data_IF_704042113012
#
_entry.id   IF_704042113012
#
_cell.length_a   1.000
_cell.length_b   1.000
_cell.length_c   1.000
_cell.angle_alpha   90.00
_cell.angle_beta   90.00
_cell.angle_gamma   90.00
#
_symmetry.space_group_name_H-M   'P 1'
#
loop_
_entity.id
_entity.type
_entity.pdbx_description
1 polymer ?
#
# COMPACT_ATOMS: atom_id res chain seq x y z
N UNK A 1 27.26 0.47 -2.52
CA UNK A 1 27.73 1.65 -3.66
C UNK A 1 26.51 1.91 -3.73
N UNK A 2 25.81 3.09 -3.85
CA UNK A 2 24.41 3.78 -4.02
C UNK A 2 24.33 3.95 -5.52
N UNK A 3 24.31 2.91 -6.78
CA UNK A 3 24.01 3.12 -8.26
C UNK A 3 22.95 4.03 -8.20
N UNK A 4 22.86 5.23 -9.07
CA UNK A 4 21.56 6.06 -9.14
C UNK A 4 20.78 5.95 -10.45
N UNK A 5 19.83 5.82 -9.78
CA UNK A 5 18.62 6.33 -10.85
C UNK A 5 17.52 5.34 -10.92
N UNK A 6 16.58 5.69 -10.05
CA UNK A 6 15.70 5.68 -10.05
C UNK A 6 14.53 7.05 -9.96
N UNK A 7 14.41 7.93 -10.62
CA UNK A 7 12.97 9.20 -10.31
C UNK A 7 12.06 8.48 -11.43
N UNK A 8 11.63 7.74 -11.34
CA UNK A 8 10.17 7.79 -11.77
C UNK A 8 9.12 8.12 -10.88
N UNK A 9 8.42 9.38 -11.02
CA UNK A 9 7.82 10.72 -10.73
C UNK A 9 6.58 10.35 -11.17
N UNK A 10 5.48 9.59 -10.54
CA UNK A 10 4.16 9.54 -11.12
C UNK A 10 3.31 10.30 -10.08
N UNK A 11 1.88 10.49 -10.17
CA UNK A 11 0.96 10.53 -9.44
C UNK A 11 0.11 9.51 -9.13
N UNK A 12 -0.21 9.39 -7.78
CA UNK A 12 -1.33 8.60 -7.21
C UNK A 12 -2.57 9.07 -6.89
N UNK A 13 -3.76 8.58 -6.53
CA UNK A 13 -5.05 8.86 -5.87
C UNK A 13 -5.24 7.58 -4.39
N UNK A 14 -5.35 8.39 -3.22
CA UNK A 14 -6.23 7.27 -2.50
C UNK A 14 -7.61 7.31 -3.16
N UNK A 15 -7.71 5.87 -2.44
CA UNK A 15 -8.95 5.05 -2.92
C UNK A 15 -10.21 6.40 -2.37
N UNK A 16 -10.03 6.75 -1.08
CA UNK A 16 -11.12 7.67 -0.45
C UNK A 16 -11.57 8.67 -1.09
N UNK A 17 -10.21 9.60 -1.34
CA UNK A 17 -10.64 10.84 -1.83
C UNK A 17 -11.21 10.43 -3.04
N UNK A 18 -10.96 9.32 -4.50
CA UNK A 18 -11.53 9.41 -5.57
C UNK A 18 -12.81 8.76 -4.87
N UNK A 19 -13.60 8.03 -3.93
CA UNK A 19 -14.72 8.44 -3.85
C UNK A 19 -15.14 9.60 -3.26
N UNK A 20 -14.39 10.25 -2.56
CA UNK A 20 -15.25 11.87 -2.46
C UNK A 20 -14.93 12.79 -3.30
N UNK A 21 -14.07 12.69 -4.74
CA UNK A 21 -14.21 13.39 -5.74
C UNK A 21 -15.54 13.28 -6.59
N UNK A 22 -16.37 11.18 -6.43
CA UNK A 22 -16.90 11.10 -7.16
C UNK A 22 -17.91 11.78 -6.26
N UNK A 23 -18.50 11.57 -5.60
CA UNK A 23 -19.51 12.18 -4.70
C UNK A 23 -19.86 13.86 -5.18
N UNK A 24 -18.40 14.48 -4.81
CA UNK A 24 -18.81 15.84 -5.23
C UNK A 24 -18.98 16.41 -6.57
N UNK A 25 -18.28 15.33 -7.87
CA UNK A 25 -18.65 15.53 -8.70
C UNK A 25 -20.25 15.55 -9.50
N UNK A 26 -20.63 14.35 -8.75
CA UNK A 26 -22.52 13.85 -8.72
C UNK A 26 -23.14 15.03 -7.84
N UNK A 27 -22.69 15.78 -6.91
CA UNK A 27 -23.10 16.98 -6.55
C UNK A 27 -23.48 18.10 -6.97
N UNK A 28 -22.32 18.11 -7.87
CA UNK A 28 -22.10 19.42 -8.84
C UNK A 28 -23.13 19.77 -10.01
N UNK A 29 -24.35 19.53 -9.76
CA UNK A 29 -25.41 18.89 -11.08
C UNK A 29 -25.56 20.13 -12.27
N UNK A 30 -24.77 20.93 -12.39
CA UNK A 30 -24.89 22.40 -12.92
C UNK A 30 -23.40 21.74 -14.00
N UNK A 31 -22.41 20.94 -13.85
CA UNK A 31 -21.03 20.89 -14.58
C UNK A 31 -21.37 19.85 -14.97
N UNK A 32 -22.12 19.46 -16.12
CA UNK A 32 -22.59 18.14 -16.25
C UNK A 32 -21.11 17.37 -17.85
N UNK A 33 -20.54 18.58 -18.42
CA UNK A 33 -19.86 18.32 -19.03
C UNK A 33 -18.57 18.97 -18.76
N UNK A 34 -17.88 18.58 -17.75
CA UNK A 34 -16.44 19.17 -17.40
C UNK A 34 -15.96 17.24 -16.87
N UNK A 35 -14.57 17.63 -17.03
CA UNK A 35 -13.44 16.94 -16.91
C UNK A 35 -12.56 17.59 -15.54
N UNK A 36 -12.32 16.45 -14.51
CA UNK A 36 -11.58 16.56 -13.20
C UNK A 36 -10.32 15.80 -12.89
N UNK A 37 -9.48 16.28 -12.81
CA UNK A 37 -8.11 15.54 -12.09
C UNK A 37 -7.95 15.44 -10.80
N UNK A 38 -7.67 14.80 -10.78
CA UNK A 38 -7.85 13.80 -8.92
C UNK A 38 -6.21 13.04 -8.53
N UNK A 39 -5.55 13.05 -7.53
CA UNK A 39 -4.31 12.65 -7.15
C UNK A 39 -4.11 13.57 -6.15
N UNK A 40 -3.10 12.56 -5.34
CA UNK A 40 -2.47 13.50 -4.36
C UNK A 40 -1.68 14.68 -4.94
N UNK A 41 -1.08 15.57 -3.44
CA UNK A 41 -0.71 16.89 -4.53
C UNK A 41 1.16 16.61 -4.85
N UNK A 42 1.38 15.92 -3.66
CA UNK A 42 2.86 14.73 -3.72
C UNK A 42 3.04 13.82 -4.59
N UNK A 43 4.53 14.12 -5.21
CA UNK A 43 4.96 13.41 -6.29
C UNK A 43 5.16 11.84 -5.34
N UNK A 44 4.54 11.38 -6.31
CA UNK A 44 4.68 9.51 -5.88
C UNK A 44 6.46 9.12 -6.40
N UNK A 45 7.26 8.79 -5.93
CA UNK A 45 8.30 7.96 -6.29
C UNK A 45 8.92 6.61 -5.47
N UNK A 46 9.00 5.66 -5.64
CA UNK A 46 9.22 4.17 -4.95
C UNK A 46 10.49 4.17 -4.12
N UNK A 47 11.29 5.45 -4.74
CA UNK A 47 12.73 5.45 -4.35
C UNK A 47 12.42 5.95 -2.73
N UNK A 48 11.37 6.87 -2.89
CA UNK A 48 11.16 7.31 -1.56
C UNK A 48 9.87 7.13 -0.40
N UNK A 49 9.14 6.48 -1.39
CA UNK A 49 8.00 5.58 -0.34
C UNK A 49 8.35 4.67 0.31
N UNK A 50 9.60 3.88 -0.58
CA UNK A 50 9.70 2.81 0.25
C UNK A 50 10.33 2.64 1.26
N UNK A 51 11.49 3.86 1.90
CA UNK A 51 12.17 4.11 3.13
C UNK A 51 11.17 4.73 4.28
N UNK A 52 9.41 5.81 3.26
CA UNK A 52 8.80 5.81 4.31
C UNK A 52 7.82 4.75 5.17
N UNK A 53 7.43 3.67 3.91
CA UNK A 53 6.91 2.52 4.73
C UNK A 53 7.72 1.79 5.46
N UNK A 54 8.97 1.84 5.31
CA UNK A 54 10.04 1.59 6.52
C UNK A 54 9.73 2.48 7.54
N UNK A 55 9.47 3.47 7.61
CA UNK A 55 9.33 4.25 9.00
C UNK A 55 7.73 3.88 9.46
N UNK A 56 7.08 3.84 8.80
CA UNK A 56 5.51 3.61 9.18
C UNK A 56 5.27 2.48 9.54
N UNK A 57 6.12 1.35 9.19
CA UNK A 57 6.15 -0.16 9.76
C UNK A 57 6.98 -0.38 10.41
N UNK A 58 8.15 0.64 11.20
CA UNK A 58 8.99 0.63 12.52
C UNK A 58 10.51 -0.08 12.22
N UNK A 59 10.25 -0.53 10.37
CA UNK A 59 11.32 -1.11 10.51
C UNK A 59 12.68 -0.20 9.81
N UNK A 60 14.17 -0.29 9.94
CA UNK A 60 15.11 0.22 9.62
C UNK A 60 15.00 0.46 7.56
N UNK A 61 15.02 1.50 7.22
CA UNK A 61 14.75 1.34 5.73
C UNK A 61 16.30 1.58 5.42
N UNK A 62 17.54 1.00 6.19
CA UNK A 62 19.00 0.76 5.43
C UNK A 62 18.50 -0.55 5.02
N UNK A 63 17.78 -1.65 5.82
CA UNK A 63 17.26 -3.04 5.21
C UNK A 63 16.50 -3.12 4.15
N UNK A 64 15.66 -1.83 3.55
CA UNK A 64 14.75 -1.96 2.40
C UNK A 64 16.41 -1.79 0.96
N UNK A 65 16.99 -2.90 0.52
CA UNK A 65 17.91 -2.71 -0.43
C UNK A 65 17.38 -2.29 -1.63
N UNK A 66 16.73 -1.68 -2.34
CA UNK A 66 16.55 -1.13 -3.70
C UNK A 66 17.11 -2.01 -4.90
N UNK A 67 17.49 -2.95 -5.37
CA UNK A 67 18.42 -3.01 -6.41
C UNK A 67 17.34 -3.46 -7.79
N UNK A 68 17.41 -2.90 -8.68
CA UNK A 68 16.83 -3.41 -10.16
C UNK A 68 17.12 -4.91 -10.34
N UNK A 69 16.11 -5.69 -10.60
CA UNK A 69 16.55 -7.12 -11.02
C UNK A 69 17.20 -7.07 -12.00
N UNK A 70 18.12 -8.13 -12.04
CA UNK A 70 19.25 -7.98 -13.36
C UNK A 70 18.50 -9.27 -14.28
N UNK A 71 18.15 -8.20 -15.35
CA UNK A 71 17.57 -9.55 -16.50
C UNK A 71 16.52 -9.23 -17.32
N UNK A 72 15.81 -8.04 -16.42
CA UNK A 72 14.08 -7.85 -16.93
C UNK A 72 14.69 -6.72 -17.73
N UNK A 73 14.42 -6.62 -19.58
CA UNK A 73 14.05 -5.43 -19.46
C UNK A 73 12.25 -4.83 -18.86
N UNK A 74 13.10 -4.10 -17.89
CA UNK A 74 12.15 -3.94 -16.58
C UNK A 74 10.88 -3.49 -16.58
N UNK A 75 9.72 -4.44 -16.27
CA UNK A 75 8.74 -4.78 -17.21
C UNK A 75 8.04 -3.42 -15.98
N UNK A 76 7.47 -2.68 -17.19
CA UNK A 76 7.31 -1.08 -16.57
C UNK A 76 5.98 -1.26 -16.33
N UNK A 77 6.04 -2.06 -15.32
CA UNK A 77 4.53 -1.77 -14.25
C UNK A 77 4.14 -0.53 -13.89
N UNK A 78 5.30 0.17 -13.60
CA UNK A 78 5.09 1.42 -13.20
C UNK A 78 4.79 2.62 -14.47
N UNK A 79 3.82 3.63 -14.09
CA UNK A 79 3.20 4.07 -15.27
C UNK A 79 3.90 5.23 -16.04
N UNK A 80 3.66 4.44 -17.46
CA UNK A 80 4.24 5.15 -18.75
C UNK A 80 4.07 6.57 -18.89
N UNK A 81 3.43 7.58 -17.81
CA UNK A 81 3.61 8.94 -17.52
C UNK A 81 4.72 9.40 -16.98
N UNK A 82 5.59 9.62 -17.77
CA UNK A 82 6.55 10.72 -17.41
C UNK A 82 6.09 12.50 -17.26
N UNK A 83 5.36 12.05 -16.78
CA UNK A 83 4.81 14.01 -17.14
C UNK A 83 4.65 14.36 -15.38
N UNK A 84 4.93 13.80 -14.11
CA UNK A 84 4.73 14.52 -13.17
C UNK A 84 3.44 14.59 -12.85
N UNK A 85 3.51 15.15 -11.39
CA UNK A 85 2.10 14.58 -10.84
C UNK A 85 1.18 15.93 -11.54
N UNK A 86 -0.17 15.32 -11.68
CA UNK A 86 -1.05 15.68 -12.33
C UNK A 86 -1.58 17.25 -11.62
N UNK A 87 -2.27 18.23 -12.30
CA UNK A 87 -3.10 19.14 -11.71
C UNK A 87 -4.43 19.20 -11.00
N UNK A 88 -4.68 19.53 -10.08
CA UNK A 88 -5.84 19.09 -9.19
C UNK A 88 -6.15 20.57 -9.12
N UNK A 89 -5.69 21.84 -9.53
CA UNK A 89 -6.57 22.83 -9.24
C UNK A 89 -8.01 22.83 -9.30
N UNK A 90 -8.43 22.59 -11.05
CA UNK A 90 -10.16 22.56 -11.42
C UNK A 90 -10.92 22.05 -10.34
N UNK A 91 -10.29 20.78 -9.90
CA UNK A 91 -10.95 19.61 -8.78
C UNK A 91 -11.35 20.79 -7.69
N UNK A 92 -10.48 20.94 -7.08
CA UNK A 92 -9.99 22.16 -5.72
C UNK A 92 -11.33 23.29 -5.83
N UNK A 93 -10.81 23.83 -6.60
CA UNK A 93 -11.68 25.13 -6.90
C UNK A 93 -13.13 24.58 -7.06
N UNK A 94 -13.39 24.16 -7.80
CA UNK A 94 -14.78 23.24 -8.79
C UNK A 94 -15.38 22.70 -7.68
N UNK A 95 -15.01 21.87 -7.09
CA UNK A 95 -15.83 20.55 -6.68
C UNK A 95 -15.47 20.54 -4.70
N UNK A 96 -14.65 21.50 -4.57
CA UNK A 96 -14.03 21.50 -2.99
C UNK A 96 -13.49 20.62 -2.79
N UNK A 97 -12.65 19.80 -3.59
CA UNK A 97 -11.66 18.43 -3.75
C UNK A 97 -10.69 19.14 -2.77
N UNK A 98 -10.32 18.02 -1.57
CA UNK A 98 -9.43 17.99 -0.49
C UNK A 98 -8.62 16.87 -0.66
N UNK A 99 -7.51 16.48 -0.85
CA UNK A 99 -6.56 15.68 -0.89
C UNK A 99 -6.04 15.14 -0.27
N UNK A 100 -5.93 13.60 0.52
CA UNK A 100 -5.21 12.77 1.72
C UNK A 100 -3.38 13.23 1.65
N UNK A 101 -3.15 13.91 2.48
CA UNK A 101 -1.74 13.65 2.43
C UNK A 101 -1.04 12.55 2.11
N UNK A 102 -0.03 12.83 1.74
CA UNK A 102 0.44 11.03 0.79
C UNK A 102 0.96 9.98 1.59
N UNK A 103 1.79 10.73 2.67
CA UNK A 103 2.18 9.77 3.87
C UNK A 103 1.19 9.22 4.74
N UNK A 104 0.01 10.09 4.87
CA UNK A 104 -1.29 9.76 5.93
C UNK A 104 -2.18 8.30 5.06
N UNK A 105 -1.88 8.47 3.56
CA UNK A 105 -2.76 7.68 2.83
C UNK A 105 -1.84 6.96 2.57
N UNK A 106 -0.60 6.40 3.13
CA UNK A 106 0.58 5.42 3.30
C UNK A 106 0.49 4.41 4.32
N UNK A 107 0.26 5.15 5.48
CA UNK A 107 -0.06 4.95 6.77
C UNK A 107 -1.31 4.32 6.74
N UNK A 108 -2.60 4.72 6.67
CA UNK A 108 -3.58 3.98 6.50
C UNK A 108 -3.97 2.98 5.67
N UNK A 109 -2.85 2.92 4.87
CA UNK A 109 -3.04 2.13 3.68
C UNK A 109 -2.79 0.60 4.25
N UNK A 110 -1.16 1.33 4.58
CA UNK A 110 -0.18 0.16 5.68
C UNK A 110 -1.16 -0.61 6.43
N UNK A 111 -1.68 0.26 7.39
CA UNK A 111 -2.45 -0.47 8.52
C UNK A 111 -3.61 -1.19 8.25
N UNK A 112 -4.37 -0.73 7.04
CA UNK A 112 -5.36 -1.86 6.70
C UNK A 112 -4.82 -3.03 6.19
N UNK A 113 -3.66 -3.42 5.49
CA UNK A 113 -2.84 -4.34 4.98
C UNK A 113 -2.56 -5.34 6.22
N UNK A 114 -2.15 -4.56 7.36
CA UNK A 114 -1.92 -5.21 8.65
C UNK A 114 -2.69 -6.17 9.10
N UNK A 115 -3.96 -5.53 9.38
CA UNK A 115 -5.28 -5.79 9.84
C UNK A 115 -5.96 -6.66 8.92
N UNK A 116 -6.16 -6.53 7.41
CA UNK A 116 -6.58 -7.56 6.52
C UNK A 116 -5.76 -8.74 6.61
N UNK A 117 -4.18 -9.11 6.43
CA UNK A 117 -3.36 -10.28 6.69
C UNK A 117 -3.92 -10.74 8.10
N UNK A 118 -4.41 -10.44 9.28
CA UNK A 118 -4.69 -11.46 10.32
C UNK A 118 -6.30 -11.30 10.14
N UNK A 119 -7.09 -10.94 9.70
CA UNK A 119 -8.46 -10.96 9.91
C UNK A 119 -9.41 -11.67 8.47
N UNK A 120 -8.56 -11.68 7.35
CA UNK A 120 -9.15 -12.08 6.52
C UNK A 120 -8.09 -12.87 5.57
N UNK A 121 -8.23 -14.12 5.12
CA UNK A 121 -7.74 -15.51 4.73
C UNK A 121 -7.55 -15.03 3.21
N UNK A 122 -8.54 -15.23 2.59
CA UNK A 122 -8.59 -14.80 1.31
C UNK A 122 -7.35 -13.13 1.01
N UNK A 123 -7.48 -12.43 1.47
CA UNK A 123 -6.44 -11.41 1.62
C UNK A 123 -5.22 -12.36 1.85
N UNK A 124 -4.70 -12.39 3.03
CA UNK A 124 -3.34 -13.19 3.23
C UNK A 124 -2.96 -13.95 2.04
N UNK A 125 -3.91 -14.71 1.56
CA UNK A 125 -3.81 -16.40 0.77
C UNK A 125 -3.26 -15.43 -0.61
N UNK A 126 -3.88 -14.33 -1.01
CA UNK A 126 -3.25 -14.11 -2.30
C UNK A 126 -1.94 -12.53 -2.12
N UNK A 127 -1.82 -12.30 -1.41
CA UNK A 127 -0.81 -11.79 -0.52
C UNK A 127 0.83 -12.57 -0.52
N UNK A 128 0.11 -14.01 -0.28
CA UNK A 128 1.62 -15.06 0.05
C UNK A 128 1.86 -15.84 -1.48
N UNK A 129 1.24 -15.91 -2.02
CA UNK A 129 1.01 -16.27 -3.27
C UNK A 129 1.60 -14.93 -4.02
N UNK A 130 1.18 -14.08 -4.45
CA UNK A 130 2.22 -13.03 -5.07
C UNK A 130 3.39 -12.99 -4.20
N UNK A 131 3.33 -13.09 -3.41
CA UNK A 131 5.21 -13.23 -2.80
C UNK A 131 6.23 -14.56 -3.20
N UNK A 132 5.50 -15.80 -2.86
CA UNK A 132 5.76 -16.68 -3.42
C UNK A 132 6.36 -16.72 -4.70
N UNK A 133 5.29 -16.22 -5.78
CA UNK A 133 5.64 -16.61 -7.38
C UNK A 133 6.67 -15.17 -7.47
N UNK A 134 6.91 -14.38 -6.86
CA UNK A 134 8.28 -13.02 -7.50
C UNK A 134 9.19 -12.94 -6.71
N UNK A 135 9.39 -13.47 -5.92
CA UNK A 135 10.58 -13.82 -5.04
C UNK A 135 10.98 -15.24 -4.73
N UNK A 136 10.45 -16.54 -4.89
CA UNK A 136 10.93 -17.57 -4.96
C UNK A 136 10.52 -18.64 -6.30
N UNK A 137 11.97 -18.67 -6.85
CA UNK A 137 12.70 -19.66 -7.83
C UNK A 137 11.67 -21.34 -8.05
N UNK A 138 10.53 -20.99 -8.96
CA UNK A 138 10.04 -22.81 -8.59
C UNK A 138 11.41 -23.93 -9.06
N UNK A 139 11.77 -23.41 -9.34
CA UNK A 139 12.98 -24.28 -10.07
C UNK A 139 14.13 -25.21 -8.78
N UNK A 140 13.94 -24.02 -7.67
CA UNK A 140 14.28 -24.93 -6.24
C UNK A 140 14.53 -25.49 -6.03
N UNK A 141 15.24 -26.60 -5.27
CA UNK A 141 15.16 -28.06 -5.45
C UNK A 141 14.26 -28.14 -4.19
N UNK A 142 14.29 -26.97 -3.14
CA UNK A 142 13.63 -27.25 -1.66
C UNK A 142 12.18 -26.22 -1.93
N UNK A 143 11.67 -26.21 -3.14
CA UNK A 143 10.87 -24.79 -2.97
C UNK A 143 9.22 -25.27 -2.34
N UNK A 144 9.15 -26.51 -2.47
CA UNK A 144 7.95 -27.54 -1.31
C UNK A 144 7.79 -27.07 -0.26
N UNK A 145 9.36 -27.75 0.32
CA UNK A 145 9.38 -27.20 1.65
C UNK A 145 10.06 -25.88 2.00
N UNK A 146 10.02 -24.87 1.40
CA UNK A 146 10.24 -23.56 1.44
C UNK A 146 8.87 -23.27 1.72
N UNK A 147 8.28 -23.29 0.84
CA UNK A 147 6.19 -22.83 0.79
C UNK A 147 5.89 -23.28 2.21
N UNK A 148 5.77 -24.51 2.40
CA UNK A 148 5.39 -25.75 3.06
C UNK A 148 5.58 -24.95 4.75
N UNK A 149 6.66 -24.64 4.97
CA UNK A 149 7.40 -23.89 5.83
C UNK A 149 6.99 -22.34 6.83
N UNK A 150 7.11 -21.50 5.38
CA UNK A 150 6.30 -20.43 4.79
C UNK A 150 4.60 -19.95 5.70
N UNK A 151 3.57 -20.75 5.16
CA UNK A 151 2.71 -21.18 5.60
C UNK A 151 2.36 -21.57 6.83
N UNK A 152 2.84 -23.00 7.10
CA UNK A 152 3.04 -23.19 8.62
C UNK A 152 3.39 -21.72 9.58
N UNK A 153 4.61 -21.10 9.27
CA UNK A 153 5.04 -20.18 9.93
C UNK A 153 4.02 -18.75 10.27
N UNK A 154 3.28 -18.49 9.03
CA UNK A 154 2.42 -17.24 8.49
C UNK A 154 0.96 -17.68 9.95
N UNK A 155 0.64 -19.24 9.38
CA UNK A 155 -0.36 -19.35 10.34
C UNK A 155 -0.23 -19.71 11.48
N UNK A 156 0.83 -19.64 12.13
CA UNK A 156 1.09 -19.63 13.95
C UNK A 156 1.01 -18.09 14.40
N UNK A 157 2.12 -17.29 13.24
CA UNK A 157 1.66 -15.77 13.69
C UNK A 157 0.71 -15.30 13.96
N UNK A 158 -0.54 -15.44 12.89
CA UNK A 158 -1.68 -14.89 12.74
C UNK A 158 -2.40 -15.22 13.84
N UNK A 159 -2.26 -16.92 14.55
CA UNK A 159 -3.33 -17.32 15.03
C UNK A 159 -3.13 -16.62 16.88
N UNK A 160 -1.27 -16.45 16.84
CA UNK A 160 -0.58 -15.63 17.99
C UNK A 160 -1.67 -14.44 17.88
N UNK A 161 -1.61 -13.18 17.25
CA UNK A 161 -1.92 -12.31 16.73
C UNK A 161 -2.98 -12.53 17.72
N UNK A 162 -4.20 -13.06 16.72
CA UNK A 162 -5.59 -13.21 16.89
C UNK A 162 -5.81 -13.12 18.82
N UNK A 163 -5.07 -14.65 19.30
CA UNK A 163 -5.36 -14.48 20.55
C UNK A 163 -4.60 -13.29 21.17
N UNK A 164 -3.47 -13.14 21.04
CA UNK A 164 -3.41 -11.52 21.83
C UNK A 164 -4.29 -10.55 21.96
N UNK A 165 -4.88 -10.01 20.89
CA UNK A 165 -6.18 -9.27 20.14
C UNK A 165 -7.41 -9.41 21.33
N UNK A 166 -7.54 -10.96 21.20
CA UNK A 166 -8.83 -11.34 22.19
C UNK A 166 -8.29 -10.90 23.45
N UNK A 167 -7.53 -11.51 24.23
CA UNK A 167 -6.09 -10.90 25.30
C UNK A 167 -6.81 -9.50 25.95
N UNK A 168 -6.31 -8.91 25.36
CA UNK A 168 -6.32 -7.34 25.22
C UNK A 168 -8.02 -6.68 25.50
N UNK A 169 -8.90 -7.21 24.46
CA UNK A 169 -10.04 -6.82 24.35
C UNK A 169 -10.81 -7.28 25.69
N UNK A 170 -10.38 -8.48 26.20
CA UNK A 170 -10.99 -9.12 27.37
C UNK A 170 -10.43 -7.87 28.66
N UNK A 171 -9.48 -7.79 28.37
CA UNK A 171 -8.78 -6.90 29.69
C UNK A 171 -9.80 -5.51 29.67
N UNK A 172 -9.62 -4.66 28.42
CA UNK A 172 -10.16 -3.60 28.36
C UNK A 172 -11.82 -3.73 28.95
N UNK A 173 -12.58 -4.58 28.12
CA UNK A 173 -13.61 -4.96 28.92
C UNK A 173 -14.02 -5.09 30.16
N UNK A 174 -12.96 -5.87 30.74
CA UNK A 174 -13.41 -5.97 32.32
C UNK A 174 -13.21 -5.43 33.49
N UNK A 175 -12.27 -4.24 33.13
CA UNK A 175 -11.97 -2.52 33.69
C UNK A 175 -13.36 -1.57 34.04
N UNK A 176 -14.19 -1.89 33.03
CA UNK A 176 -14.95 -0.85 33.49
C UNK A 176 -16.31 -1.74 35.01
N UNK A 177 -16.22 -2.53 35.52
CA UNK A 177 -17.02 -2.73 36.61
C UNK A 177 -16.27 -2.70 38.25
N UNK A 178 -15.42 -1.18 38.74
CA UNK A 178 -14.93 -0.71 39.73
C UNK A 178 -15.43 0.56 40.36
#
# INVERSE_FOLDING_TARGET
HIGGDVVEATSVTYVEDAAQAILKAIDASDNWDEAYNIACEEVFNATEMLPALGRILGRDPALLGVSKLPGEESFTVFPSVTRGPIDVTKAREALGFAPTPLEKALEETAGWYEEMFIVSEDVREGMVEEFIEHVLDDDDDDYDDIVTRLWETINEDVKEEKERRLASERRASGGEEL
#
